data_IF_267135268511
#
_entry.id   IF_267135268511
#
_cell.length_a   1.000
_cell.length_b   1.000
_cell.length_c   1.000
_cell.angle_alpha   90.00
_cell.angle_beta   90.00
_cell.angle_gamma   90.00
#
_symmetry.space_group_name_H-M   'P 1'
#
loop_
_entity.id
_entity.type
_entity.pdbx_description
1 polymer ?
#
# COMPACT_ATOMS: atom_id res chain seq x y z
N UNK A 1 -58.90 -25.46 -8.08
CA UNK A 1 -58.06 -25.57 -9.33
C UNK A 1 -56.89 -25.02 -9.23
N UNK A 2 -56.03 -25.68 -9.25
CA UNK A 2 -54.78 -25.59 -9.02
C UNK A 2 -53.96 -24.92 -9.91
N UNK A 3 -53.31 -23.85 -10.13
CA UNK A 3 -52.44 -23.87 -11.34
C UNK A 3 -51.06 -23.42 -10.96
N UNK A 4 -50.17 -24.13 -11.23
CA UNK A 4 -48.62 -24.61 -11.49
C UNK A 4 -48.07 -23.58 -12.08
N UNK A 5 -47.12 -22.96 -11.45
CA UNK A 5 -45.83 -22.03 -12.19
C UNK A 5 -44.86 -22.69 -12.10
N UNK A 6 -44.70 -22.91 -13.56
CA UNK A 6 -42.87 -23.49 -13.42
C UNK A 6 -42.20 -22.82 -13.98
N UNK A 7 -40.83 -22.69 -12.74
CA UNK A 7 -39.78 -22.29 -13.03
C UNK A 7 -39.15 -22.12 -13.97
N UNK A 8 -38.29 -22.17 -14.94
CA UNK A 8 -37.17 -22.17 -15.40
C UNK A 8 -35.60 -22.59 -14.66
N UNK A 9 -35.15 -23.33 -14.23
CA UNK A 9 -33.93 -23.36 -13.71
C UNK A 9 -33.34 -23.62 -15.27
N UNK A 10 -32.12 -22.26 -15.08
CA UNK A 10 -30.84 -22.40 -15.34
C UNK A 10 -30.03 -23.32 -14.60
N UNK A 11 -29.22 -24.17 -15.48
CA UNK A 11 -28.11 -24.79 -15.24
C UNK A 11 -26.97 -24.70 -15.76
N UNK A 12 -26.08 -23.75 -14.74
CA UNK A 12 -24.69 -22.94 -15.48
C UNK A 12 -23.50 -24.12 -15.06
N UNK A 13 -23.35 -25.46 -16.13
CA UNK A 13 -22.47 -25.98 -16.18
C UNK A 13 -21.36 -25.51 -15.94
N UNK A 14 -20.46 -25.58 -15.10
CA UNK A 14 -19.07 -25.34 -14.67
C UNK A 14 -17.85 -26.37 -14.74
N UNK A 15 -17.68 -26.26 -16.28
CA UNK A 15 -16.56 -26.84 -16.85
C UNK A 15 -15.30 -26.75 -15.80
N UNK A 16 -14.76 -27.24 -15.19
CA UNK A 16 -13.41 -27.28 -14.06
C UNK A 16 -12.47 -27.97 -15.69
N UNK A 17 -11.65 -27.04 -16.09
CA UNK A 17 -10.24 -27.20 -17.06
C UNK A 17 -9.24 -27.20 -16.09
N UNK A 18 -8.31 -28.62 -15.88
CA UNK A 18 -6.89 -28.54 -15.53
C UNK A 18 -6.39 -27.16 -15.73
N UNK A 19 -5.54 -25.93 -15.10
CA UNK A 19 -4.75 -25.52 -15.74
C UNK A 19 -3.51 -26.09 -15.37
N UNK A 20 -3.13 -26.94 -16.06
CA UNK A 20 -1.90 -26.87 -16.62
C UNK A 20 -0.24 -25.85 -17.04
N UNK A 21 0.01 -26.04 -16.10
CA UNK A 21 1.35 -24.74 -16.10
C UNK A 21 2.23 -25.15 -17.39
N UNK A 22 2.42 -24.71 -18.47
CA UNK A 22 3.31 -24.54 -19.27
C UNK A 22 4.67 -24.27 -18.84
N UNK A 23 5.72 -25.10 -18.66
CA UNK A 23 7.25 -24.47 -17.76
C UNK A 23 7.74 -24.56 -19.22
N UNK A 24 8.21 -23.44 -20.08
CA UNK A 24 8.63 -22.80 -21.39
C UNK A 24 10.25 -23.40 -20.92
N UNK A 25 10.62 -23.63 -21.88
CA UNK A 25 11.84 -23.76 -21.59
C UNK A 25 13.24 -22.91 -21.60
N UNK A 26 13.49 -22.25 -20.90
CA UNK A 26 14.44 -21.26 -20.73
C UNK A 26 15.52 -21.50 -22.14
N UNK A 27 15.76 -20.54 -23.18
CA UNK A 27 16.94 -20.53 -23.83
C UNK A 27 18.60 -20.14 -22.96
N UNK A 28 19.49 -20.63 -23.42
CA UNK A 28 20.67 -20.57 -22.84
C UNK A 28 21.31 -19.70 -24.01
N UNK A 29 21.12 -18.00 -23.76
CA UNK A 29 21.57 -17.44 -24.29
C UNK A 29 23.28 -16.89 -24.36
N UNK A 30 23.69 -16.73 -25.83
CA UNK A 30 25.15 -16.50 -26.09
C UNK A 30 25.57 -15.38 -25.68
N UNK A 31 24.33 -14.06 -25.71
CA UNK A 31 24.81 -12.50 -25.27
C UNK A 31 23.33 -12.05 -25.21
N UNK A 32 23.12 -11.10 -24.98
CA UNK A 32 21.75 -10.16 -24.59
C UNK A 32 21.33 -10.03 -25.89
N UNK A 33 21.80 -9.49 -26.74
CA UNK A 33 21.60 -9.14 -28.05
C UNK A 33 20.47 -10.54 -28.45
N UNK A 34 20.99 -11.59 -28.32
CA UNK A 34 20.05 -12.98 -28.39
C UNK A 34 18.77 -12.89 -27.96
N UNK A 35 18.43 -12.34 -26.76
CA UNK A 35 16.81 -11.97 -26.33
C UNK A 35 16.31 -11.78 -26.78
N UNK A 36 16.43 -10.62 -27.97
CA UNK A 36 15.70 -9.84 -28.99
C UNK A 36 14.80 -10.89 -30.21
N UNK A 37 15.15 -11.95 -30.33
CA UNK A 37 14.13 -13.38 -31.15
C UNK A 37 13.15 -13.63 -30.05
N UNK A 38 13.23 -13.58 -28.98
CA UNK A 38 12.50 -14.21 -28.26
C UNK A 38 11.03 -13.81 -27.85
N UNK A 39 9.82 -14.29 -28.55
CA UNK A 39 8.63 -13.85 -28.24
C UNK A 39 7.83 -13.94 -27.73
N UNK A 40 7.54 -14.86 -26.57
CA UNK A 40 7.57 -15.54 -25.02
C UNK A 40 8.00 -13.55 -24.29
N UNK A 41 7.23 -12.68 -23.54
CA UNK A 41 7.69 -11.73 -22.84
C UNK A 41 8.67 -12.83 -21.98
N UNK A 42 7.85 -13.39 -21.19
CA UNK A 42 8.46 -14.17 -19.75
C UNK A 42 9.98 -15.02 -20.43
N UNK A 43 9.92 -15.83 -21.66
CA UNK A 43 11.32 -16.55 -21.72
C UNK A 43 11.89 -15.27 -22.23
N UNK A 44 11.53 -13.80 -22.38
CA UNK A 44 12.48 -13.24 -23.05
C UNK A 44 13.24 -12.54 -21.60
N UNK A 45 12.31 -11.78 -21.04
CA UNK A 45 13.44 -11.41 -19.51
C UNK A 45 13.90 -12.53 -18.94
N UNK A 46 13.52 -13.83 -19.08
CA UNK A 46 14.50 -15.10 -18.23
C UNK A 46 15.54 -14.90 -19.20
N UNK A 47 15.71 -14.82 -20.34
CA UNK A 47 16.73 -14.84 -21.38
C UNK A 47 17.79 -13.75 -21.02
N UNK A 48 16.68 -12.50 -20.38
CA UNK A 48 17.90 -11.11 -20.81
C UNK A 48 18.69 -11.88 -19.06
N UNK A 49 17.90 -12.17 -17.95
CA UNK A 49 18.57 -12.33 -16.87
C UNK A 49 19.85 -13.26 -17.28
N UNK A 50 19.51 -14.51 -17.83
CA UNK A 50 20.63 -15.03 -17.84
C UNK A 50 21.83 -14.93 -18.34
N UNK A 51 21.39 -13.83 -19.40
CA UNK A 51 22.53 -13.44 -20.55
C UNK A 51 23.27 -12.12 -19.82
N UNK A 52 22.68 -11.70 -18.98
CA UNK A 52 23.22 -10.57 -18.02
C UNK A 52 23.58 -10.95 -16.37
N UNK A 53 23.35 -12.28 -16.38
CA UNK A 53 23.96 -13.12 -14.81
C UNK A 53 23.28 -12.76 -13.92
N UNK A 54 22.09 -11.91 -14.11
CA UNK A 54 20.79 -11.36 -13.05
C UNK A 54 20.47 -12.59 -12.56
N UNK A 55 20.62 -12.84 -11.06
CA UNK A 55 20.16 -13.94 -10.52
C UNK A 55 19.69 -12.59 -8.90
N UNK A 56 18.36 -12.77 -8.96
CA UNK A 56 17.93 -12.39 -7.83
C UNK A 56 18.11 -13.09 -6.61
N UNK A 57 18.73 -11.75 -5.98
CA UNK A 57 19.52 -12.38 -4.72
C UNK A 57 18.09 -12.49 -3.96
N UNK A 58 18.49 -13.36 -2.63
CA UNK A 58 17.10 -13.80 -2.20
C UNK A 58 17.68 -13.24 -1.08
N UNK A 59 16.24 -12.50 -0.21
CA UNK A 59 15.99 -11.38 0.32
C UNK A 59 16.55 -11.61 1.73
N UNK A 60 16.69 -13.25 2.38
CA UNK A 60 17.50 -13.99 3.37
C UNK A 60 19.50 -13.51 3.48
N UNK A 61 19.63 -13.82 2.19
CA UNK A 61 21.30 -13.69 1.74
C UNK A 61 21.79 -12.51 2.20
N UNK A 62 20.79 -11.12 1.49
CA UNK A 62 20.93 -10.00 2.12
C UNK A 62 21.11 -9.65 3.39
N UNK A 63 20.04 -10.21 4.09
CA UNK A 63 20.34 -10.31 5.56
C UNK A 63 21.37 -10.27 6.16
N UNK A 64 21.80 -11.83 5.73
CA UNK A 64 23.04 -12.45 6.42
C UNK A 64 24.09 -11.67 6.28
N UNK A 65 23.91 -10.97 5.13
CA UNK A 65 25.20 -10.58 4.76
C UNK A 65 25.39 -9.51 5.51
N UNK A 66 24.55 -8.79 5.47
CA UNK A 66 24.28 -6.99 6.62
C UNK A 66 24.08 -7.70 7.96
N UNK A 67 23.84 -8.92 8.35
CA UNK A 67 23.87 -9.16 10.14
C UNK A 67 25.44 -9.40 10.51
N UNK A 68 26.09 -10.33 9.25
CA UNK A 68 27.95 -10.68 9.08
C UNK A 68 28.26 -9.70 9.64
N UNK A 69 28.17 -8.11 8.70
CA UNK A 69 28.78 -7.30 8.44
C UNK A 69 28.59 -6.40 9.82
N UNK A 70 27.62 -5.92 10.20
CA UNK A 70 27.39 -5.60 11.64
C UNK A 70 27.90 -6.35 12.50
N UNK A 71 28.24 -7.76 12.45
CA UNK A 71 29.55 -8.65 14.06
C UNK A 71 30.62 -8.50 13.82
N UNK A 72 31.22 -7.61 12.71
CA UNK A 72 32.55 -7.66 12.14
C UNK A 72 32.71 -6.24 13.05
N UNK A 73 31.65 -5.33 13.57
CA UNK A 73 31.85 -3.75 14.24
C UNK A 73 32.13 -4.09 15.51
N UNK A 74 31.35 -5.11 16.31
CA UNK A 74 31.04 -4.85 17.41
C UNK A 74 32.27 -6.11 18.37
N UNK A 75 33.36 -6.83 17.84
CA UNK A 75 34.46 -7.19 18.29
C UNK A 75 35.58 -6.47 18.71
N UNK A 76 35.96 -5.95 19.67
CA UNK A 76 36.68 -5.02 20.66
C UNK A 76 37.97 -4.81 19.51
N UNK A 77 38.72 -4.10 19.64
CA UNK A 77 39.98 -3.66 18.45
C UNK A 77 41.23 -3.97 19.05
N UNK A 78 40.99 -4.93 20.15
CA UNK A 78 42.29 -5.59 21.24
C UNK A 78 43.41 -6.66 20.43
N UNK A 79 42.83 -7.05 19.46
CA UNK A 79 43.87 -7.82 18.80
C UNK A 79 44.64 -7.55 17.82
N UNK A 80 44.16 -5.85 17.19
CA UNK A 80 44.45 -5.26 15.94
C UNK A 80 46.06 -4.37 16.58
N UNK A 81 46.68 -5.11 18.13
CA UNK A 81 47.78 -3.50 18.39
C UNK A 81 49.44 -4.20 18.18
N UNK A 82 48.74 -6.09 17.92
CA UNK A 82 50.35 -6.56 17.54
C UNK A 82 50.54 -7.05 16.40
N UNK A 83 49.67 -6.47 15.52
CA UNK A 83 50.29 -6.87 13.58
C UNK A 83 50.68 -5.51 13.32
N UNK A 84 51.33 -4.57 13.64
CA UNK A 84 51.11 -3.02 12.96
C UNK A 84 52.95 -3.36 12.62
N UNK A 85 53.50 -4.00 12.74
CA UNK A 85 55.01 -4.05 12.10
C UNK A 85 55.06 -4.31 10.49
N UNK A 86 54.36 -4.62 10.17
CA UNK A 86 54.55 -5.32 8.77
C UNK A 86 53.83 -5.02 7.89
N UNK A 87 52.45 -4.59 7.58
CA UNK A 87 51.64 -4.05 6.53
C UNK A 87 51.85 -2.60 5.99
N UNK A 88 52.93 -2.25 5.36
CA UNK A 88 53.24 -1.02 5.30
C UNK A 88 52.81 -1.40 3.39
N UNK A 89 52.50 -2.33 2.69
CA UNK A 89 51.75 -2.40 1.61
C UNK A 89 50.81 -3.69 1.36
N UNK A 90 49.40 -3.03 1.72
CA UNK A 90 48.42 -3.68 1.44
C UNK A 90 47.47 -2.83 0.86
N UNK A 91 46.81 -2.87 -0.26
CA UNK A 91 45.94 -2.28 -0.94
C UNK A 91 45.17 -1.55 -0.20
N UNK A 92 44.45 -0.29 -0.22
CA UNK A 92 43.40 0.55 -0.02
C UNK A 92 42.20 -0.19 -1.10
N UNK A 93 41.53 -1.39 -0.66
CA UNK A 93 40.49 -2.10 -1.53
C UNK A 93 39.65 -3.00 -0.70
N UNK A 94 39.45 -2.79 0.90
CA UNK A 94 38.38 -3.82 1.82
C UNK A 94 37.75 -3.14 2.45
N UNK A 95 37.48 -1.80 2.42
CA UNK A 95 36.41 -1.31 3.60
C UNK A 95 35.59 -0.99 2.94
N UNK A 96 35.13 -0.78 1.36
CA UNK A 96 34.12 -0.82 0.39
C UNK A 96 33.02 -2.06 0.97
N UNK A 97 33.25 -3.20 1.25
CA UNK A 97 32.14 -3.99 1.09
C UNK A 97 31.31 -4.32 2.34
N UNK A 98 31.25 -3.25 2.91
CA UNK A 98 30.49 -3.19 4.66
C UNK A 98 29.46 -2.41 4.45
N UNK A 99 29.64 -1.32 4.07
CA UNK A 99 28.67 -0.29 3.92
C UNK A 99 27.49 -0.50 3.40
N UNK A 100 28.36 -1.11 1.52
CA UNK A 100 27.39 -2.22 0.97
C UNK A 100 26.11 -2.97 1.32
N UNK A 101 26.93 -3.99 2.36
CA UNK A 101 25.75 -4.93 2.50
C UNK A 101 24.88 -4.48 3.70
N UNK A 102 25.14 -3.31 4.25
CA UNK A 102 23.71 -3.08 5.32
C UNK A 102 23.36 -1.80 4.29
N UNK A 103 23.98 -1.09 3.41
CA UNK A 103 22.64 -0.93 2.93
C UNK A 103 21.91 -0.86 1.44
N UNK A 104 22.34 -2.47 1.57
CA UNK A 104 21.36 -3.35 0.52
C UNK A 104 20.96 -4.32 1.60
N UNK A 105 20.67 -4.21 2.88
CA UNK A 105 19.64 -4.98 3.58
C UNK A 105 18.14 -4.98 3.13
N UNK A 106 17.52 -6.39 3.36
CA UNK A 106 16.25 -6.58 3.07
C UNK A 106 15.59 -6.14 1.67
N UNK A 107 17.16 -6.44 0.47
CA UNK A 107 17.06 -6.45 -0.98
C UNK A 107 15.89 -7.12 -1.64
N UNK A 108 15.00 -6.57 -2.30
CA UNK A 108 13.74 -7.69 -2.98
C UNK A 108 12.55 -8.21 -1.90
N UNK A 109 12.56 -7.55 -0.52
CA UNK A 109 11.54 -7.73 0.00
C UNK A 109 10.15 -7.14 -0.45
N UNK A 110 8.64 -6.92 -0.08
CA UNK A 110 7.56 -6.52 -0.29
C UNK A 110 7.88 -4.90 -0.15
N UNK A 111 8.47 -4.46 1.08
CA UNK A 111 8.21 -3.13 1.41
C UNK A 111 9.71 -2.27 1.05
N UNK A 112 10.62 -3.26 0.54
CA UNK A 112 11.94 -2.77 -0.13
C UNK A 112 11.05 -2.59 -1.99
N UNK A 113 10.73 -3.73 -2.71
CA UNK A 113 10.03 -3.19 -4.01
C UNK A 113 8.97 -1.86 -3.64
N UNK A 114 8.44 -1.81 -2.68
CA UNK A 114 7.15 -1.11 -2.85
C UNK A 114 7.65 0.52 -2.48
N UNK A 115 8.99 0.79 -1.64
CA UNK A 115 9.80 2.15 -1.06
C UNK A 115 11.24 2.37 -1.39
N UNK A 116 11.65 1.69 -2.37
CA UNK A 116 13.24 1.59 -2.60
C UNK A 116 13.88 1.49 -2.30
N UNK A 117 14.05 0.72 -0.51
CA UNK A 117 14.77 1.42 0.61
C UNK A 117 16.31 1.03 0.55
N UNK A 118 16.68 -0.69 -0.37
CA UNK A 118 17.89 -0.98 -0.81
C UNK A 118 18.69 0.06 -1.46
N UNK A 119 20.08 0.03 -1.47
CA UNK A 119 20.64 1.12 -1.90
C UNK A 119 20.81 0.60 -3.55
N UNK A 120 20.34 -0.13 -3.59
CA UNK A 120 20.64 -1.40 -5.35
C UNK A 120 19.29 -1.17 -5.78
N UNK A 121 17.92 -0.89 -5.03
CA UNK A 121 17.07 -0.77 -5.21
C UNK A 121 16.02 0.36 -5.57
N UNK A 122 17.46 1.17 -5.48
CA UNK A 122 16.34 3.23 -5.97
C UNK A 122 16.32 3.03 -7.66
N UNK A 123 15.44 3.74 -8.00
CA UNK A 123 15.07 4.36 -9.12
C UNK A 123 15.53 5.36 -9.69
N UNK A 124 15.96 6.01 -8.83
CA UNK A 124 16.61 8.04 -8.21
C UNK A 124 14.91 8.74 -8.62
N UNK A 125 15.74 9.78 -8.80
CA UNK A 125 14.14 10.73 -8.25
C UNK A 125 13.08 11.13 -9.17
N UNK A 126 11.94 11.75 -9.09
CA UNK A 126 11.14 11.83 -10.05
C UNK A 126 10.52 11.12 -11.05
N UNK A 127 10.81 9.92 -10.46
CA UNK A 127 9.75 8.68 -11.06
C UNK A 127 8.45 8.85 -10.44
N UNK A 128 7.65 8.73 -11.57
CA UNK A 128 6.36 8.35 -11.31
C UNK A 128 5.67 6.62 -10.45
N UNK A 129 5.17 6.73 -9.56
CA UNK A 129 5.01 5.43 -9.20
C UNK A 129 4.12 5.15 -8.23
N UNK A 130 3.56 4.00 -8.66
CA UNK A 130 2.15 3.66 -7.95
C UNK A 130 1.97 3.68 -6.17
N UNK A 131 1.38 4.27 -5.19
CA UNK A 131 1.30 4.28 -4.07
C UNK A 131 0.64 3.33 -3.20
N UNK A 132 -0.53 4.11 -3.16
CA UNK A 132 -1.97 2.74 -2.39
C UNK A 132 -2.16 2.21 -4.17
N UNK A 133 -3.35 1.14 -3.41
CA UNK A 133 -3.86 0.31 -4.88
C UNK A 133 -4.75 1.52 -6.09
N UNK A 134 -5.21 1.29 -7.15
CA UNK A 134 -5.29 1.70 -7.99
C UNK A 134 -6.40 0.76 -8.76
N UNK A 135 -7.66 0.95 -8.32
CA UNK A 135 -8.73 0.25 -8.81
C UNK A 135 -10.04 1.24 -9.04
N UNK A 136 -10.92 0.39 -9.74
CA UNK A 136 -12.36 0.73 -10.61
C UNK A 136 -13.24 -0.67 -9.96
N UNK A 137 -14.20 0.02 -9.33
CA UNK A 137 -15.17 -1.36 -8.73
C UNK A 137 -16.38 -0.72 -9.12
N UNK A 138 -17.12 -0.90 -10.64
CA UNK A 138 -18.23 -0.54 -10.92
C UNK A 138 -19.96 -1.38 -10.08
N UNK A 139 -19.81 -2.32 -9.40
CA UNK A 139 -20.39 -2.28 -8.12
C UNK A 139 -19.59 -2.55 -7.17
N UNK A 140 -19.98 -1.17 -5.90
CA UNK A 140 -19.83 -0.78 -5.08
C UNK A 140 -21.24 -0.40 -3.74
N UNK A 141 -21.73 -1.67 -3.36
CA UNK A 141 -22.68 -1.30 -2.63
C UNK A 141 -22.53 -1.10 -1.10
N UNK A 142 -23.24 -0.32 -0.52
CA UNK A 142 -23.51 -0.26 1.02
C UNK A 142 -24.71 -0.59 2.15
N UNK A 143 -25.13 -0.77 3.23
CA UNK A 143 -25.95 -1.57 3.71
C UNK A 143 -26.59 -0.45 4.30
N UNK A 144 -26.20 1.19 4.52
CA UNK A 144 -27.02 2.12 5.08
C UNK A 144 -26.25 3.38 4.31
N UNK A 145 -27.08 3.90 3.78
CA UNK A 145 -26.76 5.12 2.98
C UNK A 145 -26.67 6.88 3.53
N UNK A 146 -25.52 7.44 3.67
CA UNK A 146 -25.46 8.34 4.38
C UNK A 146 -26.28 9.82 4.17
N UNK A 147 -27.54 9.95 4.35
CA UNK A 147 -28.34 10.83 3.10
C UNK A 147 -28.25 11.98 4.25
N UNK A 148 -27.96 12.26 5.57
CA UNK A 148 -27.83 13.42 6.01
C UNK A 148 -26.34 13.79 6.71
N UNK A 149 -25.29 13.46 6.41
CA UNK A 149 -24.43 13.73 6.95
C UNK A 149 -24.36 14.86 8.27
N UNK A 150 -23.78 14.43 9.27
CA UNK A 150 -23.79 15.52 10.48
C UNK A 150 -22.21 15.88 10.62
N UNK A 151 -22.15 16.61 11.87
CA UNK A 151 -20.72 16.99 12.32
C UNK A 151 -21.48 17.97 13.35
N UNK A 152 -20.61 17.70 14.96
CA UNK A 152 -20.44 18.77 15.27
C UNK A 152 -20.86 20.09 15.44
N UNK A 153 -19.55 20.58 14.30
CA UNK A 153 -20.03 22.08 13.83
C UNK A 153 -21.50 22.15 12.77
N UNK A 154 -21.75 23.22 12.97
CA UNK A 154 -23.35 23.48 12.79
C UNK A 154 -23.46 23.96 10.79
N UNK A 155 -22.26 24.75 10.26
CA UNK A 155 -22.26 25.03 9.43
C UNK A 155 -22.02 23.78 8.25
N UNK A 156 -21.88 22.54 9.05
CA UNK A 156 -20.89 21.41 8.44
C UNK A 156 -22.08 20.15 8.70
N UNK A 157 -23.48 20.81 8.59
CA UNK A 157 -24.44 19.40 9.28
C UNK A 157 -25.48 19.63 7.94
N UNK A 158 -25.86 19.09 7.08
CA UNK A 158 -27.05 18.65 6.33
C UNK A 158 -28.79 18.58 6.99
N UNK A 159 -29.18 19.63 6.07
CA UNK A 159 -30.78 19.57 7.03
C UNK A 159 -32.15 18.46 6.09
N UNK A 160 -31.28 18.75 5.05
CA UNK A 160 -32.00 18.09 3.59
C UNK A 160 -32.14 16.65 3.39
N UNK A 161 -32.21 15.54 3.01
CA UNK A 161 -31.82 14.52 2.93
C UNK A 161 -31.73 14.27 0.76
N UNK A 162 -30.30 13.88 1.03
CA UNK A 162 -29.39 13.51 -0.19
C UNK A 162 -30.44 12.76 -0.61
N UNK A 163 -30.54 12.88 -2.09
CA UNK A 163 -31.32 11.35 -2.58
C UNK A 163 -30.00 10.14 -3.21
N UNK A 164 -29.81 9.20 -2.37
CA UNK A 164 -28.78 8.35 -2.52
C UNK A 164 -29.34 7.25 -2.87
N UNK A 165 -28.91 5.92 -4.06
CA UNK A 165 -29.14 4.89 -4.11
C UNK A 165 -27.61 4.33 -3.22
N UNK A 166 -28.54 2.77 -2.96
CA UNK A 166 -27.30 2.06 -1.85
C UNK A 166 -25.89 1.66 -3.28
N UNK A 167 -26.06 1.95 -4.18
CA UNK A 167 -25.01 1.28 -5.11
C UNK A 167 -24.37 1.95 -5.99
N UNK A 168 -23.43 2.31 -5.81
CA UNK A 168 -22.23 3.37 -6.77
C UNK A 168 -21.13 2.73 -7.12
N UNK A 169 -20.38 3.37 -8.32
CA UNK A 169 -19.21 3.20 -8.85
C UNK A 169 -18.11 4.02 -7.88
N UNK A 170 -17.22 2.88 -7.78
CA UNK A 170 -16.19 3.92 -6.19
C UNK A 170 -14.65 3.36 -7.66
N UNK A 171 -13.81 3.85 -7.30
CA UNK A 171 -12.57 3.70 -7.84
C UNK A 171 -11.44 5.13 -6.74
N UNK A 172 -10.29 4.59 -7.04
CA UNK A 172 -9.08 4.88 -6.76
C UNK A 172 -7.60 5.26 -7.30
N UNK A 173 -6.90 6.53 -7.68
CA UNK A 173 -5.95 6.95 -7.54
C UNK A 173 -4.59 7.14 -7.21
N UNK A 174 -3.76 6.68 -7.29
CA UNK A 174 -2.97 6.96 -6.11
C UNK A 174 -1.14 6.63 -6.66
N UNK A 175 -0.70 7.48 -6.37
CA UNK A 175 0.68 7.70 -6.82
C UNK A 175 2.01 8.30 -6.09
N UNK A 176 3.59 8.14 -5.98
CA UNK A 176 3.99 8.93 -5.61
C UNK A 176 5.34 9.10 -6.60
N UNK A 177 6.29 9.90 -5.78
CA UNK A 177 7.36 10.34 -6.84
C UNK A 177 7.92 10.60 -5.37
N UNK A 178 9.91 10.27 -5.69
CA UNK A 178 10.76 10.40 -4.70
C UNK A 178 10.99 12.10 -5.14
N UNK A 179 11.60 12.59 -4.18
CA UNK A 179 11.80 13.89 -4.44
C UNK A 179 13.54 14.41 -4.20
N UNK A 180 13.95 13.28 -3.25
CA UNK A 180 15.01 13.79 -2.32
C UNK A 180 15.46 12.45 -1.84
N UNK A 181 16.55 11.61 -2.61
CA UNK A 181 17.11 10.44 -2.43
C UNK A 181 18.18 10.99 -1.62
N UNK A 182 18.07 9.90 -0.42
CA UNK A 182 19.77 9.95 0.65
C UNK A 182 20.16 11.20 1.56
N UNK A 183 18.81 11.60 2.21
CA UNK A 183 18.86 12.97 2.67
C UNK A 183 20.09 13.10 3.77
N UNK A 184 20.53 11.66 4.43
CA UNK A 184 21.24 11.30 5.13
C UNK A 184 22.19 10.04 4.92
N UNK A 185 22.91 10.16 4.03
CA UNK A 185 24.27 9.37 3.31
C UNK A 185 23.56 8.71 2.65
N UNK A 186 23.27 7.51 2.93
CA UNK A 186 23.14 6.06 2.13
C UNK A 186 21.38 5.82 2.34
N UNK A 187 20.53 6.88 3.02
CA UNK A 187 19.37 6.72 3.69
C UNK A 187 18.33 7.56 3.15
N UNK A 188 17.64 7.65 4.34
CA UNK A 188 16.25 9.06 4.38
C UNK A 188 15.74 9.34 3.21
N UNK A 189 15.15 8.93 2.26
CA UNK A 189 14.34 9.37 1.28
C UNK A 189 12.88 10.46 1.67
N UNK A 190 12.79 11.25 0.53
CA UNK A 190 11.89 12.28 0.49
C UNK A 190 10.47 11.87 -0.32
N UNK A 191 9.66 11.35 -0.39
CA UNK A 191 8.71 11.09 -1.23
C UNK A 191 7.18 12.31 -1.35
N UNK A 192 7.03 12.40 -2.47
CA UNK A 192 5.60 13.18 -2.47
C UNK A 192 4.33 11.93 -2.96
N UNK A 193 3.36 12.14 -2.23
CA UNK A 193 2.45 11.37 -2.77
C UNK A 193 1.24 12.07 -2.75
N UNK A 194 0.32 11.05 -3.73
CA UNK A 194 -1.48 11.75 -3.79
C UNK A 194 -2.26 10.87 -4.07
N UNK A 195 -3.37 10.41 -3.13
CA UNK A 195 -3.98 9.99 -3.72
C UNK A 195 -5.50 10.43 -3.45
N UNK A 196 -6.07 9.94 -4.37
CA UNK A 196 -7.52 10.26 -4.94
C UNK A 196 -8.52 9.27 -4.79
N UNK A 197 -9.57 9.06 -3.76
CA UNK A 197 -11.35 8.01 -4.03
C UNK A 197 -11.96 8.67 -4.23
N UNK A 198 -12.81 8.18 -5.19
CA UNK A 198 -14.33 8.67 -5.51
C UNK A 198 -15.51 7.85 -5.51
N UNK A 199 -16.02 8.34 -4.78
CA UNK A 199 -17.89 7.56 -5.10
C UNK A 199 -19.00 8.46 -5.63
N UNK A 200 -19.12 7.39 -6.86
CA UNK A 200 -20.17 8.37 -8.16
C UNK A 200 -21.62 7.17 -8.25
N UNK A 201 -22.25 8.01 -7.85
CA UNK A 201 -23.80 7.66 -8.37
C UNK A 201 -24.01 7.01 -9.78
N UNK A 202 -23.17 6.71 -10.50
CA UNK A 202 -23.16 6.54 -12.19
C UNK A 202 -24.76 6.03 -12.41
N UNK A 203 -25.71 5.36 -11.32
CA UNK A 203 -26.99 4.24 -11.78
C UNK A 203 -27.68 5.49 -11.22
N UNK A 204 -27.77 6.39 -10.44
CA UNK A 204 -29.18 7.26 -10.00
C UNK A 204 -29.08 8.16 -10.69
N UNK A 205 -30.56 7.76 -11.93
CA UNK A 205 -30.99 8.77 -12.87
C UNK A 205 -31.69 9.88 -12.13
N UNK A 206 -32.11 9.20 -10.93
CA UNK A 206 -33.50 10.42 -10.97
C UNK A 206 -32.59 11.92 -10.58
N UNK A 207 -31.35 11.80 -9.77
CA UNK A 207 -30.18 12.72 -9.00
C UNK A 207 -29.56 13.12 -10.21
N UNK A 208 -29.81 12.67 -11.65
CA UNK A 208 -28.72 12.74 -12.49
C UNK A 208 -27.05 12.59 -12.15
N UNK A 209 -27.18 11.23 -11.72
CA UNK A 209 -25.57 10.71 -11.46
C UNK A 209 -24.57 11.49 -10.92
N UNK A 210 -24.90 12.03 -9.74
CA UNK A 210 -23.96 12.97 -9.29
C UNK A 210 -22.73 12.01 -8.51
N UNK A 211 -21.34 13.16 -8.79
CA UNK A 211 -19.92 12.25 -7.39
C UNK A 211 -20.97 12.44 -6.22
N UNK A 212 -21.14 11.65 -5.32
CA UNK A 212 -21.32 12.12 -3.79
C UNK A 212 -20.63 12.61 -2.88
N UNK A 213 -19.09 11.93 -3.44
CA UNK A 213 -17.99 12.03 -2.55
C UNK A 213 -16.40 12.00 -3.31
N UNK A 214 -15.63 12.97 -3.13
CA UNK A 214 -14.35 12.50 -3.52
C UNK A 214 -13.39 12.81 -2.41
N UNK A 215 -12.07 12.07 -1.96
CA UNK A 215 -11.49 12.50 -0.96
C UNK A 215 -10.12 12.68 -1.77
N UNK A 216 -9.24 13.51 -1.62
CA UNK A 216 -8.26 14.40 -1.75
C UNK A 216 -7.07 13.66 -1.08
N UNK A 217 -6.16 13.06 -0.87
CA UNK A 217 -4.83 13.32 0.21
C UNK A 217 -3.60 12.99 -0.20
N UNK A 218 -3.01 14.27 -0.16
CA UNK A 218 -1.28 14.72 -0.21
C UNK A 218 -0.81 14.23 0.42
N UNK A 219 0.20 13.72 0.63
CA UNK A 219 1.27 13.51 1.52
C UNK A 219 2.89 13.70 1.37
N UNK A 220 3.50 14.10 2.15
CA UNK A 220 4.67 14.08 2.40
C UNK A 220 5.56 13.49 2.99
N UNK A 221 6.78 12.20 3.00
CA UNK A 221 6.76 11.27 3.60
C UNK A 221 8.01 11.42 3.92
N UNK A 222 8.95 11.06 4.72
CA UNK A 222 10.51 10.75 4.87
C UNK A 222 10.47 9.68 5.45
N UNK A 223 11.23 9.04 5.03
CA UNK A 223 11.12 7.65 4.75
C UNK A 223 12.59 6.86 4.77
N UNK A 224 13.43 5.88 6.15
CA UNK A 224 14.06 5.59 6.30
C UNK A 224 14.16 3.75 5.97
N UNK A 225 15.50 3.25 5.40
CA UNK A 225 15.87 1.77 5.86
C UNK A 225 16.19 1.37 7.27
N UNK A 226 15.26 0.66 7.62
CA UNK A 226 15.81 -0.22 8.91
C UNK A 226 16.28 -1.91 8.63
N UNK A 227 16.87 -2.23 9.27
CA UNK A 227 17.47 -3.92 9.78
C UNK A 227 17.48 -4.15 10.66
N UNK A 228 16.53 -4.50 11.53
CA UNK A 228 16.87 -4.87 13.16
C UNK A 228 15.34 -6.11 12.52
N UNK A 229 15.68 -6.87 13.74
CA UNK A 229 14.50 -8.20 13.89
C UNK A 229 13.88 -8.33 14.95
N UNK A 230 12.45 -8.84 15.63
CA UNK A 230 12.10 -8.95 16.36
C UNK A 230 10.63 -9.46 15.67
N UNK A 231 10.86 -10.84 16.98
CA UNK A 231 9.72 -12.17 16.66
C UNK A 231 9.58 -12.97 15.53
N UNK A 232 10.77 -12.90 14.81
CA UNK A 232 10.79 -13.42 13.32
C UNK A 232 10.24 -12.14 12.30
N UNK A 233 9.78 -11.42 12.36
CA UNK A 233 9.83 -10.01 11.73
C UNK A 233 10.69 -9.75 11.51
N UNK A 234 11.43 -8.75 10.15
CA UNK A 234 12.43 -7.88 10.36
C UNK A 234 11.69 -6.63 9.24
N UNK A 235 11.89 -5.47 10.83
CA UNK A 235 11.56 -3.88 9.98
C UNK A 235 12.60 -3.54 9.31
N UNK A 236 11.77 -3.29 8.15
CA UNK A 236 12.03 -2.35 6.89
C UNK A 236 12.33 -1.22 7.31
N UNK A 237 11.25 -0.56 7.39
CA UNK A 237 11.16 0.71 7.54
C UNK A 237 10.74 1.94 8.52
N UNK A 238 11.01 2.73 8.78
CA UNK A 238 10.39 3.77 9.27
C UNK A 238 10.22 4.94 8.66
N UNK A 239 9.19 5.80 8.91
CA UNK A 239 9.12 6.94 8.23
C UNK A 239 8.30 8.34 9.41
N UNK A 240 8.37 9.29 8.72
CA UNK A 240 7.45 10.14 9.27
C UNK A 240 6.75 10.97 8.08
N UNK A 241 5.29 11.13 7.86
CA UNK A 241 4.73 12.08 7.23
C UNK A 241 3.61 13.18 7.75
N UNK A 242 3.50 13.95 6.81
CA UNK A 242 2.29 15.26 6.96
C UNK A 242 1.79 14.70 6.01
N UNK A 243 -0.06 14.79 6.24
CA UNK A 243 -0.94 13.86 5.69
C UNK A 243 -1.71 15.49 5.20
N UNK A 244 -2.68 15.93 4.57
CA UNK A 244 -3.83 16.23 4.47
C UNK A 244 -4.58 15.57 3.79
N UNK A 245 -5.82 15.31 4.07
CA UNK A 245 -7.37 15.05 3.45
C UNK A 245 -8.58 15.93 3.32
N UNK A 246 -9.07 16.06 2.26
CA UNK A 246 -10.32 16.67 2.35
C UNK A 246 -10.97 16.26 1.54
N UNK A 247 -12.35 16.39 1.32
CA UNK A 247 -13.43 16.54 0.03
C UNK A 247 -13.37 17.49 -0.57
N UNK A 248 -12.92 18.20 -1.08
CA UNK A 248 -13.10 19.44 -1.88
C UNK A 248 -14.62 20.35 -1.89
N UNK A 249 -15.39 19.98 -1.23
CA UNK A 249 -16.64 20.46 -1.12
C UNK A 249 -16.59 21.66 -0.08
N UNK A 250 -17.52 22.54 -0.55
CA UNK A 250 -18.32 24.03 0.36
C UNK A 250 -19.36 23.45 1.60
N UNK A 251 -19.39 24.15 2.52
CA UNK A 251 -20.51 23.70 3.79
C UNK A 251 -21.67 23.58 3.03
N UNK A 252 -22.42 22.77 3.63
CA UNK A 252 -22.51 21.78 4.98
C UNK A 252 -21.54 20.70 4.45
N UNK A 253 -20.94 20.09 3.11
CA UNK A 253 -20.92 18.90 2.83
C UNK A 253 -19.26 19.20 2.81
N UNK A 254 -18.66 20.22 3.18
CA UNK A 254 -16.99 20.68 3.32
C UNK A 254 -16.56 19.59 4.70
N UNK A 255 -15.27 18.62 4.38
CA UNK A 255 -14.55 17.15 5.65
C UNK A 255 -13.37 17.73 4.88
N UNK A 256 -12.43 17.68 6.26
CA UNK A 256 -11.22 18.18 6.37
C UNK A 256 -10.01 18.23 7.63
N UNK A 257 -9.16 17.13 7.24
CA UNK A 257 -8.25 17.10 8.65
C UNK A 257 -6.84 17.11 7.89
N UNK A 258 -5.80 17.26 9.08
CA UNK A 258 -4.44 17.49 8.28
C UNK A 258 -3.70 16.73 9.92
N UNK A 259 -2.50 15.59 9.11
CA UNK A 259 -2.29 14.47 10.20
C UNK A 259 -0.67 14.51 10.08
N UNK A 260 -0.12 14.55 11.34
CA UNK A 260 1.77 14.03 11.15
C UNK A 260 1.63 12.41 11.95
N UNK A 261 2.02 11.16 10.80
CA UNK A 261 1.84 9.82 10.89
C UNK A 261 3.32 9.46 10.85
N UNK A 262 3.20 8.37 11.97
CA UNK A 262 4.41 7.48 11.94
C UNK A 262 4.38 6.71 11.01
N UNK A 263 5.35 5.99 10.25
CA UNK A 263 4.62 4.86 9.44
C UNK A 263 6.16 3.92 10.37
N UNK A 264 5.59 2.62 10.34
CA UNK A 264 6.61 1.17 10.90
C UNK A 264 6.40 0.86 9.50
N UNK A 265 7.21 -0.10 8.92
CA UNK A 265 6.63 -1.08 8.27
C UNK A 265 7.84 -2.37 8.43
N UNK A 266 7.17 -3.74 8.51
CA UNK A 266 7.80 -4.95 9.04
C UNK A 266 7.30 -6.14 7.62
N UNK A 267 8.69 -7.06 7.29
CA UNK A 267 7.92 -7.89 6.57
C UNK A 267 8.85 -9.44 7.23
N UNK A 268 8.03 -10.23 6.76
CA UNK A 268 7.93 -11.74 6.86
C UNK A 268 7.49 -12.29 5.56
N UNK A 269 8.73 -13.10 5.00
CA UNK A 269 8.11 -13.74 3.92
C UNK A 269 7.42 -13.37 3.11
N UNK A 270 6.51 -13.84 2.85
CA UNK A 270 5.16 -13.30 1.75
C UNK A 270 4.20 -12.16 2.65
N UNK A 271 4.63 -11.58 3.64
CA UNK A 271 4.02 -10.97 4.84
C UNK A 271 4.57 -9.70 4.95
N UNK A 272 3.50 -8.28 4.55
CA UNK A 272 3.95 -7.57 4.93
C UNK A 272 3.14 -6.16 6.11
N UNK A 273 3.85 -5.70 6.97
CA UNK A 273 2.69 -5.36 7.82
C UNK A 273 3.03 -3.70 8.07
N UNK A 274 2.23 -3.38 8.23
CA UNK A 274 2.29 -1.50 8.20
C UNK A 274 1.60 -0.99 9.27
N UNK A 275 2.33 -0.16 10.42
CA UNK A 275 1.53 0.50 11.33
C UNK A 275 1.49 1.82 11.25
N UNK A 276 0.56 2.35 11.68
CA UNK A 276 0.98 4.07 11.50
C UNK A 276 -0.21 4.54 12.53
N UNK A 277 0.42 4.81 13.66
CA UNK A 277 -0.30 5.81 14.61
C UNK A 277 -0.03 7.35 13.65
N UNK A 278 -0.99 8.24 14.43
CA UNK A 278 -1.08 9.86 13.65
C UNK A 278 -1.84 10.26 15.21
N UNK A 279 -0.94 11.95 15.04
CA UNK A 279 -1.50 12.93 15.34
C UNK A 279 -2.00 13.60 14.60
N UNK A 280 -3.54 14.01 14.89
CA UNK A 280 -4.13 14.84 14.23
C UNK A 280 -3.46 16.41 14.44
N UNK A 281 -3.31 17.42 13.59
CA UNK A 281 -2.90 19.00 13.56
C UNK A 281 -4.55 19.64 13.81
N UNK A 282 -4.64 20.06 14.81
CA UNK A 282 -5.74 21.05 15.18
C UNK A 282 -5.95 22.31 14.26
N UNK A 283 -7.27 22.76 14.10
CA UNK A 283 -7.75 23.41 13.40
C UNK A 283 -8.29 24.47 14.95
N UNK A 284 -9.06 25.84 14.72
CA UNK A 284 -10.13 26.54 15.34
C UNK A 284 -11.15 26.00 15.76
N UNK A 285 -11.86 25.62 16.57
CA UNK A 285 -13.05 25.14 16.79
C UNK A 285 -14.26 25.28 15.93
N UNK A 286 -14.41 26.85 15.30
CA UNK A 286 -14.92 27.35 14.39
C UNK A 286 -15.02 27.41 13.44
N UNK A 287 -13.86 27.25 12.73
CA UNK A 287 -13.33 26.41 11.12
C UNK A 287 -13.33 24.81 11.13
N UNK A 288 -13.06 24.10 12.29
CA UNK A 288 -13.02 22.66 12.09
C UNK A 288 -14.18 22.50 11.81
N UNK A 289 -14.43 21.34 10.44
CA UNK A 289 -15.34 21.16 9.65
C UNK A 289 -15.83 19.31 10.16
N UNK A 290 -14.86 18.85 11.20
CA UNK A 290 -15.37 17.81 11.53
C UNK A 290 -14.32 17.49 12.90
N UNK A 291 -15.00 18.11 14.20
CA UNK A 291 -14.32 18.42 14.86
C UNK A 291 -13.79 17.02 16.09
N UNK A 292 -14.58 15.60 16.09
CA UNK A 292 -14.87 14.90 16.69
C UNK A 292 -14.26 13.77 15.21
N UNK A 293 -13.58 13.54 14.80
CA UNK A 293 -12.95 12.87 13.38
C UNK A 293 -12.29 12.16 14.26
N UNK A 294 -11.46 12.42 15.23
CA UNK A 294 -10.70 11.41 15.89
C UNK A 294 -11.06 10.19 16.31
N UNK A 295 -12.29 10.83 16.99
CA UNK A 295 -13.21 9.37 17.65
C UNK A 295 -13.69 8.56 16.99
N UNK A 296 -13.58 9.02 15.52
CA UNK A 296 -13.97 7.58 14.21
C UNK A 296 -13.40 7.06 13.20
N UNK A 297 -12.48 8.12 12.89
CA UNK A 297 -11.39 7.91 11.94
C UNK A 297 -10.14 7.35 13.02
N UNK A 298 -10.15 8.11 14.32
CA UNK A 298 -9.12 7.29 14.95
C UNK A 298 -7.79 8.15 15.29
N UNK A 299 -7.00 7.14 15.95
CA UNK A 299 -5.81 7.14 15.81
C UNK A 299 -4.32 6.74 15.30
N UNK A 300 -4.61 6.17 14.51
CA UNK A 300 -3.89 4.39 13.76
C UNK A 300 -4.60 3.73 13.23
N UNK A 301 -3.92 3.23 12.14
CA UNK A 301 -4.50 2.17 11.58
C UNK A 301 -3.13 1.42 11.43
N UNK A 302 -3.58 -0.07 10.86
CA UNK A 302 -2.72 -1.57 11.06
C UNK A 302 -3.02 -1.84 9.86
N UNK A 303 -2.50 -2.13 8.59
CA UNK A 303 -2.35 -2.84 7.24
C UNK A 303 -1.34 -3.91 7.38
N UNK A 304 -2.12 -5.33 7.04
CA UNK A 304 -1.62 -6.80 7.21
C UNK A 304 -1.94 -7.05 5.30
N UNK A 305 -0.64 -7.70 4.63
CA UNK A 305 -0.82 -8.34 2.96
C UNK A 305 -0.27 -9.14 3.41
N UNK A 306 -0.67 -10.37 2.63
CA UNK A 306 0.27 -11.59 2.18
C UNK A 306 -0.08 -11.69 0.80
N UNK A 307 0.82 -11.85 0.23
CA UNK A 307 1.27 -11.52 -1.41
C UNK A 307 1.93 -12.72 -1.66
N UNK A 308 1.15 -13.61 -2.35
CA UNK A 308 1.62 -15.08 -2.63
C UNK A 308 1.32 -15.89 -4.40
N UNK A 309 2.07 -16.10 -5.19
CA UNK A 309 1.89 -16.42 -6.67
C UNK A 309 0.54 -14.86 -7.72
N UNK A 310 0.87 -14.01 -7.57
CA UNK A 310 -0.28 -13.42 -7.68
C UNK A 310 -1.61 -13.02 -7.02
N UNK A 311 -1.51 -13.91 -5.82
CA UNK A 311 -2.54 -13.76 -5.47
C UNK A 311 -2.58 -12.25 -4.19
N UNK A 312 -3.13 -11.56 -3.57
CA UNK A 312 -3.00 -10.23 -2.56
C UNK A 312 -4.59 -10.48 -1.58
N UNK A 313 -4.14 -9.93 -0.64
CA UNK A 313 -4.68 -10.14 1.10
C UNK A 313 -4.58 -9.40 1.23
N UNK A 314 -5.11 -7.67 1.68
CA UNK A 314 -5.21 -6.80 2.64
C UNK A 314 -5.78 -6.41 4.07
N UNK A 315 -5.68 -6.58 4.98
CA UNK A 315 -6.67 -6.31 5.85
C UNK A 315 -5.77 -5.09 6.71
N UNK A 316 -7.07 -4.04 6.43
CA UNK A 316 -6.46 -2.68 7.18
C UNK A 316 -7.70 -2.58 7.78
N UNK A 317 -7.20 -2.44 9.19
CA UNK A 317 -7.88 -2.02 10.61
C UNK A 317 -7.50 -0.61 11.17
N UNK A 318 -8.07 0.20 11.79
CA UNK A 318 -8.39 1.64 12.28
C UNK A 318 -9.09 1.46 13.38
N UNK A 319 -8.70 2.13 14.10
CA UNK A 319 -9.29 2.19 15.47
C UNK A 319 -8.79 3.97 16.21
N UNK A 320 -10.26 4.46 16.84
CA UNK A 320 -9.65 5.41 17.76
C UNK A 320 -8.98 5.91 19.29
N UNK A 321 -8.92 4.20 19.24
CA UNK A 321 -7.49 3.84 20.00
C UNK A 321 -8.15 4.66 21.64
N UNK A 322 -9.82 4.74 22.11
CA UNK A 322 -10.14 5.13 22.93
C UNK A 322 -11.59 4.45 23.29
N UNK A 323 -12.00 4.18 24.75
CA UNK A 323 -12.89 3.63 25.15
C UNK A 323 -13.93 3.82 25.25
N UNK A 324 -14.99 3.14 25.93
CA UNK A 324 -16.23 3.49 26.08
C UNK A 324 -17.03 3.93 24.18
N UNK A 325 -17.99 4.89 24.84
CA UNK A 325 -18.75 5.67 23.77
C UNK A 325 -18.26 6.11 22.61
N UNK A 326 -16.61 6.19 23.01
CA UNK A 326 -15.52 6.63 21.81
C UNK A 326 -14.48 5.51 21.16
N UNK A 327 -15.15 4.45 21.18
CA UNK A 327 -14.34 3.17 21.08
C UNK A 327 -14.91 2.80 19.73
N UNK A 328 -14.54 3.55 18.69
CA UNK A 328 -15.18 3.39 17.17
C UNK A 328 -13.65 2.94 16.39
N UNK A 329 -14.10 2.06 14.74
CA UNK A 329 -12.88 1.97 14.61
C UNK A 329 -13.58 1.13 12.89
N UNK A 330 -12.83 0.65 12.08
CA UNK A 330 -13.11 -0.11 11.32
C UNK A 330 -12.55 -0.99 10.32
N UNK A 331 -12.49 -1.93 9.79
CA UNK A 331 -12.12 -3.23 9.06
C UNK A 331 -12.17 -3.22 7.52
N UNK A 332 -10.87 -3.16 6.55
CA UNK A 332 -11.77 -3.62 5.28
C UNK A 332 -10.20 -4.57 4.92
N UNK A 333 -11.40 -5.60 4.41
CA UNK A 333 -10.14 -6.38 3.73
C UNK A 333 -10.34 -6.36 2.40
N UNK A 334 -9.24 -6.38 1.24
CA UNK A 334 -9.32 -6.28 0.08
C UNK A 334 -8.51 -7.83 -0.87
N UNK A 335 -8.92 -8.00 -1.73
CA UNK A 335 -8.72 -9.44 -2.26
C UNK A 335 -8.28 -8.74 -3.77
N UNK A 336 -7.27 -9.17 -4.32
CA UNK A 336 -7.00 -9.10 -5.52
C UNK A 336 -6.40 -10.34 -5.99
N UNK A 337 -7.03 -10.79 -6.95
CA UNK A 337 -6.65 -12.14 -7.85
C UNK A 337 -6.08 -11.78 -9.33
N UNK A 338 -5.06 -12.84 -9.81
CA UNK A 338 -4.56 -12.19 -11.20
C UNK A 338 -5.92 -12.52 -12.01
N UNK A 339 -6.29 -11.49 -13.25
CA UNK A 339 -6.63 -11.83 -14.34
C UNK A 339 -5.45 -12.25 -15.34
N UNK A 340 -4.30 -11.03 -15.48
CA UNK A 340 -3.26 -11.27 -16.38
C UNK A 340 -2.50 -10.05 -15.96
N UNK A 341 -1.10 -10.21 -16.22
CA UNK A 341 0.15 -9.95 -15.70
C UNK A 341 -0.27 -8.64 -14.93
N UNK A 342 -1.06 -7.63 -15.22
CA UNK A 342 -1.18 -6.62 -15.04
C UNK A 342 -2.92 -6.08 -14.91
N UNK A 343 -3.50 -7.00 -15.00
CA UNK A 343 -5.14 -6.56 -14.96
C UNK A 343 -5.18 -7.95 -13.49
N UNK A 344 -5.89 -7.09 -12.17
CA UNK A 344 -6.49 -8.28 -11.39
C UNK A 344 -7.88 -8.26 -11.53
N UNK A 345 -8.60 -8.83 -10.66
CA UNK A 345 -10.04 -9.03 -10.34
C UNK A 345 -9.53 -8.84 -8.86
N UNK A 346 -10.77 -7.33 -8.09
CA UNK A 346 -10.49 -6.72 -7.05
C UNK A 346 -11.95 -6.99 -6.67
N UNK A 347 -11.85 -7.49 -4.91
CA UNK A 347 -12.67 -7.52 -4.23
C UNK A 347 -12.31 -6.82 -2.91
N UNK A 348 -13.67 -5.64 -2.51
CA UNK A 348 -13.17 -5.46 -1.29
C UNK A 348 -14.55 -5.27 -0.29
N UNK A 349 -14.11 -5.35 0.84
CA UNK A 349 -15.55 -5.55 1.95
C UNK A 349 -14.69 -4.48 3.05
N UNK A 350 -15.52 -3.46 3.48
CA UNK A 350 -15.60 -2.27 4.80
C UNK A 350 -16.38 -2.66 5.37
N UNK A 351 -16.20 -2.79 6.86
CA UNK A 351 -17.28 -2.56 8.18
C UNK A 351 -17.07 -1.68 9.05
N UNK A 352 -17.90 -0.66 9.35
CA UNK A 352 -17.34 0.21 10.43
C UNK A 352 -17.34 1.98 10.08
N UNK A 353 -16.81 2.79 10.66
CA UNK A 353 -16.77 4.17 10.56
C UNK A 353 -15.88 4.31 9.29
N UNK A 354 -16.04 5.66 8.47
CA UNK A 354 -15.09 6.24 8.08
C UNK A 354 -14.85 5.70 6.49
N UNK A 355 -15.80 5.15 6.07
CA UNK A 355 -15.13 4.29 4.14
C UNK A 355 -14.48 5.76 3.68
N UNK A 356 -15.70 7.17 3.85
CA UNK A 356 -14.86 7.95 3.05
C UNK A 356 -15.14 9.12 3.91
N UNK A 357 -14.75 10.48 3.80
CA UNK A 357 -14.53 11.50 4.93
C UNK A 357 -16.00 12.17 5.34
N UNK A 358 -17.00 12.08 4.22
CA UNK A 358 -18.43 12.82 4.64
C UNK A 358 -19.01 11.57 5.30
N UNK A 359 -18.47 10.42 5.68
CA UNK A 359 -19.18 9.21 6.03
C UNK A 359 -18.14 8.71 7.43
N UNK A 360 -17.16 9.90 7.68
CA UNK A 360 -16.53 9.48 8.76
C UNK A 360 -17.26 9.23 10.12
N UNK A 361 -18.03 9.95 10.34
CA UNK A 361 -19.02 9.55 11.61
C UNK A 361 -20.41 8.76 11.02
N UNK A 362 -20.17 8.00 9.98
CA UNK A 362 -21.16 6.93 9.82
C UNK A 362 -20.57 5.92 9.72
N UNK A 363 -21.84 4.30 10.45
CA UNK A 363 -21.72 3.33 10.16
C UNK A 363 -22.19 2.46 8.97
N UNK A 364 -21.64 2.32 8.21
CA UNK A 364 -22.07 0.92 7.18
C UNK A 364 -20.81 -0.39 7.20
N UNK A 365 -21.89 -1.22 6.23
CA UNK A 365 -21.15 -2.36 5.86
C UNK A 365 -20.52 -1.87 4.13
N UNK A 366 -19.86 -2.20 3.53
CA UNK A 366 -19.95 -1.85 1.68
C UNK A 366 -18.95 -2.91 1.26
N UNK A 367 -19.94 -3.55 -0.24
CA UNK A 367 -19.23 -4.47 -0.66
C UNK A 367 -19.24 -3.85 -1.64
N UNK A 368 -17.66 -4.12 -2.45
CA UNK A 368 -16.87 -4.03 -4.02
C UNK A 368 -16.37 -5.03 -4.72
N UNK A 369 -16.96 -5.17 -5.69
CA UNK A 369 -16.56 -5.82 -6.99
C UNK A 369 -16.15 -4.99 -8.06
N UNK A 370 -15.09 -5.36 -8.74
CA UNK A 370 -14.60 -4.97 -10.21
C UNK A 370 -12.42 -5.35 -10.26
N UNK A 371 -12.12 -4.24 -10.84
CA UNK A 371 -10.78 -4.20 -11.01
C UNK A 371 -9.47 -4.06 -10.84
N UNK A 372 -8.10 -4.18 -10.11
CA UNK A 372 -7.42 -3.19 -10.36
C UNK A 372 -6.55 -3.48 -11.33
N UNK A 373 -5.40 -2.06 -10.80
CA UNK A 373 -4.19 -2.41 -12.28
C UNK A 373 -2.89 -2.75 -10.82
N UNK A 374 -3.22 -2.17 -9.62
CA UNK A 374 -2.35 -1.69 -8.59
C UNK A 374 -2.83 -2.77 -7.46
N UNK A 375 -2.05 -3.10 -6.66
CA UNK A 375 -2.74 -3.65 -5.23
C UNK A 375 -1.42 -3.00 -4.05
N UNK A 376 -1.45 -3.45 -2.68
CA UNK A 376 -0.14 -2.94 -1.73
C UNK A 376 1.35 -3.31 -2.17
N UNK A 377 1.63 -4.38 -3.02
CA UNK A 377 2.77 -5.12 -3.24
C UNK A 377 2.64 -5.64 -4.56
#
# INVERSE_FOLDING_TARGET
MSKHRTRPLMLIALAAAPLAHAQEIAPTPASPQACTSVTSDAARLACYDQALGYTPQLTAEADAAAQIAKQKESKPQDERALSRAGDFFRADGQDQPKAEAVANAGRGSLLDRRWELAKDSKLGTFQLRGYKPVYLLPAFWTSDSNRTPQSPNPANSVSTPQQLDSTELKFQLSFKTKVVEDLFGDNGDIWMGYTQSSRWQAYNTDASRPFRETNYEPEAMLVFRNNYSLFGWKGRMSGISINHMSNGREDPLSRSWNRVILNIGLDRENWALTLRPWFRIKEDRADDNNPDIEDYMGRGDATLVYNKDGHEVALIARHSLRGGDRSHGSVQLDYGFPITNLLRGHVQVFDGYGESLIDYNHKATYIGLGVSLLEWF
#
